data_IF_237125391253
#
_entry.id   IF_237125391253
#
_cell.length_a   1.000
_cell.length_b   1.000
_cell.length_c   1.000
_cell.angle_alpha   90.00
_cell.angle_beta   90.00
_cell.angle_gamma   90.00
#
_symmetry.space_group_name_H-M   'P 1'
#
loop_
_entity.id
_entity.type
_entity.pdbx_description
1 polymer ?
#
# COMPACT_ATOMS: atom_id res chain seq x y z
N UNK A 1 24.41 5.01 1.11
CA UNK A 1 23.15 4.62 1.87
C UNK A 1 22.78 5.40 2.09
N UNK A 2 21.11 5.43 2.23
CA UNK A 2 20.01 5.94 3.00
C UNK A 2 19.25 5.10 3.80
N UNK A 3 18.95 5.75 5.04
CA UNK A 3 18.36 4.73 5.84
C UNK A 3 17.13 6.29 6.30
N UNK A 4 16.06 5.18 6.58
CA UNK A 4 14.59 6.32 7.33
C UNK A 4 13.81 5.56 7.69
N UNK A 5 12.98 6.35 9.24
CA UNK A 5 12.11 5.86 9.27
C UNK A 5 10.66 6.10 8.74
N UNK A 6 9.38 5.64 9.22
CA UNK A 6 8.27 6.26 8.86
C UNK A 6 7.85 7.52 9.71
N UNK A 7 8.36 7.38 10.74
CA UNK A 7 7.84 8.50 11.92
C UNK A 7 8.67 9.84 11.02
N UNK A 8 9.61 9.93 10.71
CA UNK A 8 10.65 11.00 10.28
C UNK A 8 9.98 12.03 9.26
N UNK A 9 9.14 10.83 8.15
CA UNK A 9 8.46 11.32 6.76
C UNK A 9 7.17 11.89 6.92
N UNK A 10 6.78 12.78 6.69
CA UNK A 10 5.35 13.28 7.14
C UNK A 10 4.26 12.60 6.27
N UNK A 11 3.10 12.23 7.02
CA UNK A 11 1.96 11.52 5.43
C UNK A 11 1.27 12.38 5.37
N UNK A 12 1.23 11.32 3.85
CA UNK A 12 0.19 12.28 2.77
C UNK A 12 -0.82 11.66 2.52
N UNK A 13 -2.29 12.56 2.14
CA UNK A 13 -3.32 12.01 2.07
C UNK A 13 -3.03 11.25 0.51
N UNK A 14 -3.91 10.13 0.35
CA UNK A 14 -3.98 9.09 -0.62
C UNK A 14 -4.92 10.03 -1.78
N UNK A 15 -4.91 9.89 -2.98
CA UNK A 15 -6.33 10.52 -3.78
C UNK A 15 -6.31 9.59 -5.06
N UNK A 16 -7.64 9.39 -5.09
CA UNK A 16 -7.73 8.54 -6.84
C UNK A 16 -9.14 9.49 -6.86
N UNK A 17 -8.99 9.20 -8.92
CA UNK A 17 -9.69 10.00 -9.12
C UNK A 17 -10.45 11.21 -8.88
N UNK A 18 -9.43 12.31 -8.25
CA UNK A 18 -9.47 13.48 -8.22
C UNK A 18 -10.17 13.49 -6.45
N UNK A 19 -10.28 12.62 -5.48
CA UNK A 19 -10.78 12.64 -4.55
C UNK A 19 -10.21 11.62 -3.69
N UNK A 20 -9.69 12.39 -2.41
CA UNK A 20 -9.21 11.71 -1.37
C UNK A 20 -9.65 10.88 -0.63
N UNK A 21 -8.58 9.36 -0.08
CA UNK A 21 -9.43 8.56 0.55
C UNK A 21 -9.56 8.35 1.97
N UNK A 22 -10.73 8.51 2.10
CA UNK A 22 -10.57 8.74 3.95
C UNK A 22 -9.71 8.00 4.93
N UNK A 23 -9.12 8.65 5.53
CA UNK A 23 -8.25 7.61 6.93
C UNK A 23 -7.41 6.76 5.94
N UNK A 24 -6.99 6.96 4.94
CA UNK A 24 -5.58 6.19 4.12
C UNK A 24 -4.85 7.55 4.26
N UNK A 25 -3.02 6.83 5.00
CA UNK A 25 -2.27 8.49 4.55
C UNK A 25 -1.04 7.03 3.85
N UNK A 26 -0.12 7.79 3.01
CA UNK A 26 0.54 7.24 2.76
C UNK A 26 2.23 7.99 2.93
N UNK A 27 3.37 7.10 2.78
CA UNK A 27 4.68 7.65 2.93
C UNK A 27 5.83 7.15 2.28
N UNK A 28 6.16 7.77 1.35
CA UNK A 28 7.03 7.02 0.31
C UNK A 28 8.37 6.92 1.07
N UNK A 29 9.21 6.02 1.70
CA UNK A 29 10.24 5.79 2.10
C UNK A 29 11.57 5.92 1.39
N UNK A 30 11.83 5.00 0.70
CA UNK A 30 12.54 4.83 -0.81
C UNK A 30 11.81 5.53 -1.76
N UNK A 31 12.13 6.34 -2.67
CA UNK A 31 12.06 6.68 -4.13
C UNK A 31 12.96 7.31 -5.24
N UNK A 32 12.43 7.09 -6.21
CA UNK A 32 13.04 7.36 -7.71
C UNK A 32 14.19 8.66 -7.39
N UNK A 33 13.49 9.70 -6.34
CA UNK A 33 14.73 10.86 -5.88
C UNK A 33 15.67 10.45 -5.07
N UNK A 34 15.81 9.26 -4.35
CA UNK A 34 16.73 8.64 -3.85
C UNK A 34 17.62 7.88 -4.57
N UNK A 35 17.26 8.00 -5.67
CA UNK A 35 18.18 6.96 -6.79
C UNK A 35 18.41 5.44 -6.65
N UNK A 36 16.69 5.35 -6.27
CA UNK A 36 16.32 4.09 -6.35
C UNK A 36 15.45 3.74 -8.07
N UNK A 37 15.94 3.01 -8.78
CA UNK A 37 16.29 2.45 -10.40
C UNK A 37 15.37 1.71 -10.55
N UNK A 38 14.88 0.93 -9.69
CA UNK A 38 13.80 -0.35 -10.48
C UNK A 38 12.58 -0.52 -9.32
N UNK A 39 12.79 0.70 -8.09
CA UNK A 39 11.34 -0.19 -7.17
C UNK A 39 11.44 0.61 -6.00
N UNK A 40 10.17 1.02 -5.77
CA UNK A 40 9.91 1.93 -4.63
C UNK A 40 9.43 1.51 -3.33
N UNK A 41 9.73 1.86 -2.07
CA UNK A 41 8.84 1.26 -1.34
C UNK A 41 8.27 2.73 -0.32
N UNK A 42 6.87 1.97 -0.15
CA UNK A 42 5.56 3.40 0.47
C UNK A 42 5.16 2.60 1.61
N UNK A 43 5.14 3.16 2.17
CA UNK A 43 4.29 2.47 3.82
C UNK A 43 3.12 2.89 4.07
N UNK A 44 1.72 2.48 4.01
CA UNK A 44 0.57 3.11 4.27
C UNK A 44 0.39 2.61 5.35
N UNK A 45 -1.06 3.53 6.10
CA UNK A 45 -1.84 3.26 7.33
C UNK A 45 -2.89 3.62 6.78
N UNK A 46 -3.79 2.63 7.00
CA UNK A 46 -5.35 2.55 7.16
C UNK A 46 -6.12 2.67 8.72
N UNK A 47 -6.51 3.82 8.27
CA UNK A 47 -7.77 3.50 10.13
C UNK A 47 -8.29 2.68 10.16
N UNK A 48 -9.12 2.41 10.83
CA UNK A 48 -10.25 1.23 11.73
C UNK A 48 -11.10 1.74 10.25
N UNK A 49 -11.74 0.94 9.55
CA UNK A 49 -12.88 0.88 9.09
C UNK A 49 -12.29 1.54 7.16
N UNK A 50 -11.19 1.89 7.07
CA UNK A 50 -10.85 2.31 6.11
C UNK A 50 -10.56 1.56 5.06
N UNK A 51 -10.57 2.27 3.22
CA UNK A 51 -10.86 1.15 2.73
C UNK A 51 -10.13 2.21 1.61
N UNK A 52 -9.21 1.44 0.82
CA UNK A 52 -9.10 1.74 -0.94
C UNK A 52 -9.28 0.71 -1.61
N UNK A 53 -10.40 1.80 -2.39
CA UNK A 53 -11.56 1.14 -3.01
C UNK A 53 -10.96 0.29 -4.08
N UNK A 54 -11.49 -0.31 -5.32
CA UNK A 54 -10.77 -1.40 -6.38
C UNK A 54 -9.98 -0.27 -7.17
N UNK A 55 -9.19 -0.15 -7.55
CA UNK A 55 -8.59 0.15 -8.45
C UNK A 55 -7.42 -0.82 -9.70
N UNK A 56 -7.07 -0.79 -10.84
CA UNK A 56 -6.48 -1.23 -11.31
C UNK A 56 -5.09 -0.91 -12.09
N UNK A 57 -4.12 -1.54 -12.16
CA UNK A 57 -2.87 -0.80 -12.74
C UNK A 57 -1.98 -1.62 -13.53
N UNK A 58 -0.80 -1.63 -14.52
CA UNK A 58 0.04 -2.54 -14.93
C UNK A 58 1.13 -3.15 -14.34
N UNK A 59 1.02 -2.68 -13.10
CA UNK A 59 2.48 -2.93 -12.78
C UNK A 59 1.88 -3.88 -10.99
N UNK A 60 2.60 -4.65 -10.74
CA UNK A 60 2.68 -5.76 -9.84
C UNK A 60 2.47 -4.68 -8.50
N UNK A 61 2.11 -5.37 -6.92
CA UNK A 61 2.81 -4.87 -5.67
C UNK A 61 3.06 -6.03 -4.92
N UNK A 62 4.16 -5.69 -4.09
CA UNK A 62 4.66 -6.52 -3.08
C UNK A 62 4.75 -5.58 -1.87
N UNK A 63 3.53 -6.63 -0.80
CA UNK A 63 3.07 -6.20 0.49
C UNK A 63 3.34 -6.93 1.42
N UNK A 64 3.83 -6.33 2.66
CA UNK A 64 4.64 -7.11 3.98
C UNK A 64 3.09 -5.98 4.80
N UNK A 65 2.49 -6.98 5.99
CA UNK A 65 1.80 -6.37 6.63
C UNK A 65 2.52 -6.07 8.10
N UNK A 66 2.35 -4.86 8.50
CA UNK A 66 3.46 -4.77 9.64
C UNK A 66 2.12 -4.98 10.68
N UNK A 67 0.82 -4.14 10.61
CA UNK A 67 -0.09 -4.46 11.76
C UNK A 67 -1.38 -4.30 11.23
N UNK A 68 -2.00 -5.65 12.26
CA UNK A 68 -3.47 -5.18 11.69
C UNK A 68 -3.90 -6.44 11.05
N UNK A 69 -5.31 -5.54 10.55
CA UNK A 69 -5.90 -6.74 9.80
C UNK A 69 -7.09 -6.50 8.22
N UNK A 70 -6.68 -6.96 7.39
CA UNK A 70 -6.63 -6.08 6.25
C UNK A 70 -7.50 -7.92 5.20
N UNK A 71 -8.71 -6.75 5.00
CA UNK A 71 -9.24 -7.91 3.39
C UNK A 71 -8.89 -7.19 2.60
N UNK A 72 -8.11 -8.11 1.56
CA UNK A 72 -7.88 -7.41 0.15
C UNK A 72 -8.25 -8.71 -1.14
N UNK A 73 -8.60 -8.13 -1.79
CA UNK A 73 -9.13 -8.33 -3.45
C UNK A 73 -8.24 -8.47 -4.26
N UNK A 74 -8.17 -8.96 -5.06
CA UNK A 74 -7.67 -9.20 -6.35
C UNK A 74 -8.78 -10.49 -7.33
N UNK A 75 -9.25 -9.88 -8.57
CA UNK A 75 -10.02 -10.21 -9.21
C UNK A 75 -11.33 -11.05 -8.50
N UNK A 76 -11.65 -11.72 -8.56
CA UNK A 76 -12.32 -12.40 -7.88
C UNK A 76 -12.33 -13.28 -6.45
N UNK A 77 -10.74 -13.38 -6.14
CA UNK A 77 -10.22 -13.82 -5.23
C UNK A 77 -10.63 -12.58 -4.10
N UNK A 78 -10.81 -13.17 -2.86
CA UNK A 78 -10.86 -12.35 -1.87
C UNK A 78 -9.90 -13.24 -0.72
N UNK A 79 -8.76 -12.47 0.31
CA UNK A 79 -8.91 -13.28 1.51
C UNK A 79 -8.32 -11.96 2.80
N UNK A 80 -8.74 -12.79 3.73
CA UNK A 80 -8.10 -11.74 4.40
C UNK A 80 -6.93 -12.21 5.70
N UNK A 81 -6.24 -11.18 5.80
CA UNK A 81 -4.17 -11.35 5.99
C UNK A 81 -3.81 -10.21 6.73
N UNK A 82 -2.85 -10.62 7.81
CA UNK A 82 -2.42 -9.70 9.48
C UNK A 82 -1.08 -9.82 9.13
N UNK A 83 -1.11 -8.95 10.46
CA UNK A 83 0.57 -9.02 10.54
C UNK A 83 1.31 -10.13 10.24
N UNK A 84 2.64 -10.21 9.37
CA UNK A 84 3.42 -10.69 9.29
C UNK A 84 3.29 -11.25 8.06
N UNK A 85 2.40 -11.08 7.09
CA UNK A 85 2.12 -11.89 5.75
C UNK A 85 2.41 -11.15 4.71
N UNK A 86 3.00 -11.65 4.24
CA UNK A 86 3.63 -11.48 2.61
C UNK A 86 2.52 -11.23 1.41
N UNK A 87 2.43 -10.42 0.42
CA UNK A 87 1.26 -10.77 -0.29
C UNK A 87 1.93 -9.96 -1.84
N UNK A 88 1.12 -10.96 -2.47
CA UNK A 88 1.79 -10.23 -4.26
C UNK A 88 0.45 -10.20 -4.92
N UNK A 89 0.14 -9.09 -5.33
CA UNK A 89 -0.90 -8.60 -6.25
C UNK A 89 -0.47 -8.23 -7.60
N UNK A 90 -1.44 -9.53 -8.36
CA UNK A 90 -0.32 -9.54 -10.12
C UNK A 90 -0.76 -8.07 -11.01
N UNK A 91 -0.46 -8.03 -12.10
CA UNK A 91 -0.48 -6.76 -12.70
C UNK A 91 -2.10 -6.88 -13.36
N UNK A 92 -2.31 -5.78 -13.85
CA UNK A 92 -3.62 -5.96 -14.49
C UNK A 92 -5.39 -6.61 -14.05
N UNK A 93 -4.51 -6.67 -12.50
CA UNK A 93 -6.22 -7.54 -11.96
C UNK A 93 -6.87 -6.58 -11.18
N UNK A 94 -7.92 -6.38 -11.00
CA UNK A 94 -8.74 -5.04 -9.88
C UNK A 94 -8.44 -5.70 -8.52
N UNK A 95 -8.02 -4.59 -7.67
CA UNK A 95 -7.48 -4.83 -6.41
C UNK A 95 -8.34 -3.64 -4.94
N UNK A 96 -8.08 -4.32 -4.22
CA UNK A 96 -8.75 -3.67 -3.05
C UNK A 96 -7.82 -3.76 -1.67
N UNK A 97 -8.54 -3.13 -0.38
CA UNK A 97 -8.30 -2.96 0.72
C UNK A 97 -9.17 -2.58 1.77
N UNK A 98 -9.75 -3.25 2.68
CA UNK A 98 -10.08 -2.77 3.86
C UNK A 98 -10.14 -2.92 4.78
N UNK A 99 -9.54 -2.38 6.02
CA UNK A 99 -9.54 -2.52 6.96
C UNK A 99 -10.23 -3.05 8.07
N UNK A 100 -10.00 -4.56 8.70
CA UNK A 100 -11.42 -4.94 9.15
C UNK A 100 -11.05 -5.46 10.62
N UNK A 101 -9.78 -5.23 10.95
CA UNK A 101 -9.16 -4.97 12.35
C UNK A 101 -9.85 -4.21 13.45
N UNK A 102 -9.70 -3.96 14.84
CA UNK A 102 -9.37 -3.09 15.59
C UNK A 102 -8.86 -2.20 15.74
N UNK A 103 -7.57 -1.97 14.88
CA UNK A 103 -6.58 -1.29 15.28
C UNK A 103 -6.10 -1.03 13.78
N UNK A 104 -5.14 0.27 13.30
CA UNK A 104 -4.55 0.98 12.56
C UNK A 104 -4.36 -0.52 11.48
N UNK A 105 -4.06 -0.28 10.57
CA UNK A 105 -3.58 -1.20 9.20
C UNK A 105 -2.05 -0.44 8.84
N UNK A 106 -0.71 -1.32 9.43
CA UNK A 106 0.09 -0.45 8.39
C UNK A 106 0.88 -1.35 7.81
N UNK A 107 1.03 -0.96 6.37
CA UNK A 107 1.78 -2.25 5.68
C UNK A 107 2.58 -1.67 4.61
N UNK A 108 3.89 -2.39 4.36
CA UNK A 108 4.37 -1.52 3.12
C UNK A 108 4.39 -2.36 1.77
N UNK A 109 4.78 -1.18 0.27
CA UNK A 109 3.89 -1.52 -0.49
C UNK A 109 5.20 -1.23 -1.42
N UNK A 110 6.10 -2.34 -2.03
CA UNK A 110 6.49 -1.61 -3.13
C UNK A 110 6.07 -1.75 -4.55
N UNK A 111 6.64 -0.86 -5.29
CA UNK A 111 6.38 -1.09 -6.66
C UNK A 111 7.24 -0.90 -7.60
N UNK A 112 7.17 -1.36 -8.98
CA UNK A 112 8.35 -1.13 -9.72
C UNK A 112 8.19 0.51 -10.27
N UNK A 113 9.55 0.65 -11.14
CA UNK A 113 8.96 2.10 -11.73
C UNK A 113 9.52 1.42 -13.06
N UNK A 114 7.48 1.96 -13.82
CA UNK A 114 7.52 1.81 -15.47
C UNK A 114 8.92 2.43 -15.89
N UNK A 115 9.45 1.91 -16.88
CA UNK A 115 9.90 2.52 -18.13
C UNK A 115 8.67 3.54 -19.01
N UNK A 116 8.92 4.89 -18.56
CA UNK A 116 7.72 5.55 -19.39
C UNK A 116 8.57 6.30 -20.33
#
# INVERSE_FOLDING_TARGET
MKTIKPEEINPQPVEFNGAYIPGVTIRWLIKKEDGAERFAMRYFELEKGAVIPEHQHEWEHEIFILQGKVLITEGSEERVVEKGSAVFIRPNLPHSYKNIGDEKVLMLCLIPYLKG
#
